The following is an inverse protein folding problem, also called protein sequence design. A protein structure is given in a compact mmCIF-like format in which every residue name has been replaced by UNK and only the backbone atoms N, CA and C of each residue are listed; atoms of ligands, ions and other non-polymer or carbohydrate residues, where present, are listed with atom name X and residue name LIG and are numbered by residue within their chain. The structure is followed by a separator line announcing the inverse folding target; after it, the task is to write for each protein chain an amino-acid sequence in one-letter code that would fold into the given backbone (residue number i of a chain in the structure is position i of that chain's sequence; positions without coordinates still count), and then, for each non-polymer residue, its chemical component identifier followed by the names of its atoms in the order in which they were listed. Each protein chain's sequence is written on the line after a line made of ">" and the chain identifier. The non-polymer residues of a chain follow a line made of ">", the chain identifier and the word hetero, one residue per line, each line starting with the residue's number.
data_IF_782424529320
#
_entry.id   IF_782424529320
#
_cell.length_a   1.000
_cell.length_b   1.000
_cell.length_c   1.000
_cell.angle_alpha   90.00
_cell.angle_beta   90.00
_cell.angle_gamma   90.00
#
_symmetry.space_group_name_H-M   'P 1'
#
loop_
_entity.id
_entity.type
_entity.pdbx_description
1 polymer ?
#
# COMPACT_ATOMS: atom_id res chain seq x y z
N UNK A 1 46.40 -56.92 -7.67
CA UNK A 1 46.44 -56.21 -8.61
C UNK A 1 45.34 -54.51 -8.31
N UNK A 2 45.81 -53.71 -7.49
CA UNK A 2 44.90 -52.99 -6.89
C UNK A 2 44.72 -51.90 -7.90
N UNK A 3 43.63 -51.13 -8.39
CA UNK A 3 43.45 -49.97 -9.14
C UNK A 3 42.85 -48.71 -7.66
N UNK A 4 43.55 -47.88 -7.87
CA UNK A 4 43.18 -46.51 -7.32
C UNK A 4 42.66 -45.64 -7.83
N UNK A 5 41.03 -45.54 -7.49
CA UNK A 5 40.66 -44.43 -8.69
C UNK A 5 40.49 -43.28 -8.09
N UNK A 6 41.09 -42.14 -8.95
CA UNK A 6 40.99 -40.66 -8.34
C UNK A 6 40.14 -40.17 -7.94
N UNK A 7 40.82 -39.27 -6.38
CA UNK A 7 39.47 -38.15 -6.16
C UNK A 7 39.27 -37.49 -7.40
N UNK A 8 38.07 -36.89 -7.32
CA UNK A 8 37.17 -36.11 -8.20
C UNK A 8 37.14 -34.66 -7.37
N UNK A 9 37.90 -33.29 -7.85
CA UNK A 9 38.05 -32.67 -6.84
C UNK A 9 36.90 -31.27 -7.53
N UNK A 10 35.73 -31.08 -6.42
CA UNK A 10 34.90 -30.01 -7.25
C UNK A 10 35.10 -28.82 -6.39
N UNK A 11 35.54 -27.81 -7.36
CA UNK A 11 36.45 -26.64 -6.32
C UNK A 11 36.88 -25.34 -7.87
N UNK A 12 35.75 -25.19 -8.51
CA UNK A 12 35.63 -24.48 -9.33
C UNK A 12 34.65 -23.21 -9.70
N UNK A 13 33.49 -24.23 -9.77
CA UNK A 13 31.93 -23.64 -10.01
C UNK A 13 31.38 -23.14 -8.93
N UNK A 14 31.53 -23.61 -7.45
CA UNK A 14 30.80 -22.97 -6.83
C UNK A 14 31.60 -21.58 -5.85
N UNK A 15 32.59 -21.29 -6.18
CA UNK A 15 32.93 -19.59 -5.80
C UNK A 15 32.70 -18.81 -6.76
N UNK A 16 32.48 -18.89 -8.06
CA UNK A 16 31.59 -17.99 -8.59
C UNK A 16 30.36 -17.78 -8.44
N UNK A 17 29.48 -18.76 -8.29
CA UNK A 17 28.18 -18.89 -8.07
C UNK A 17 27.82 -17.40 -7.00
N UNK A 18 28.92 -18.20 -5.76
CA UNK A 18 28.25 -16.96 -4.27
C UNK A 18 28.82 -15.58 -4.52
N UNK A 19 29.52 -15.24 -5.84
CA UNK A 19 30.41 -13.99 -5.91
C UNK A 19 28.97 -13.17 -6.87
N UNK A 20 28.55 -14.16 -7.88
CA UNK A 20 27.59 -13.34 -8.69
C UNK A 20 26.32 -13.50 -7.71
N UNK A 21 25.75 -14.39 -7.26
CA UNK A 21 24.75 -14.08 -6.08
C UNK A 21 25.03 -12.68 -5.40
N UNK A 22 26.47 -12.43 -4.64
CA UNK A 22 26.55 -11.10 -3.50
C UNK A 22 26.49 -10.37 -4.37
N UNK A 23 26.97 -10.18 -5.52
CA UNK A 23 27.05 -8.93 -6.46
C UNK A 23 25.53 -8.75 -7.02
N UNK A 24 24.70 -9.39 -7.27
CA UNK A 24 23.58 -9.36 -7.62
C UNK A 24 22.56 -9.03 -6.64
N UNK A 25 23.19 -9.27 -5.38
CA UNK A 25 22.16 -8.85 -4.19
C UNK A 25 22.57 -7.63 -3.66
N UNK A 26 23.59 -7.23 -4.17
CA UNK A 26 24.55 -5.79 -3.66
C UNK A 26 23.88 -4.83 -4.35
N UNK A 27 23.42 -5.49 -5.66
CA UNK A 27 22.83 -4.57 -6.90
C UNK A 27 21.19 -3.84 -6.37
N UNK A 28 20.85 -5.39 -5.90
CA UNK A 28 19.32 -4.71 -5.32
C UNK A 28 19.23 -4.05 -4.22
N UNK A 29 20.08 -4.21 -3.18
CA UNK A 29 20.34 -3.15 -2.30
C UNK A 29 20.92 -1.72 -2.56
N UNK A 30 21.16 -1.60 -3.62
CA UNK A 30 21.61 -0.10 -4.08
C UNK A 30 20.44 0.36 -3.73
N UNK A 31 20.08 1.60 -3.19
CA UNK A 31 19.01 2.50 -2.93
C UNK A 31 18.86 3.07 -4.40
N UNK A 32 18.37 3.51 -4.69
CA UNK A 32 17.94 4.59 -5.86
C UNK A 32 18.48 5.80 -4.85
N UNK A 33 19.72 5.76 -5.40
CA UNK A 33 20.44 7.71 -5.24
C UNK A 33 19.26 8.85 -6.17
N UNK A 34 18.29 8.83 -5.79
CA UNK A 34 17.55 9.62 -6.75
C UNK A 34 16.46 9.97 -5.94
N UNK A 35 15.58 11.19 -5.19
CA UNK A 35 14.71 11.57 -4.81
C UNK A 35 13.06 11.15 -5.58
N UNK A 36 13.46 10.49 -5.96
CA UNK A 36 12.47 9.86 -7.08
C UNK A 36 11.30 9.32 -6.08
N UNK A 37 9.90 10.18 -6.07
CA UNK A 37 8.89 9.51 -6.03
C UNK A 37 8.63 8.12 -6.98
N UNK A 38 8.85 6.94 -6.12
CA UNK A 38 8.58 5.64 -6.40
C UNK A 38 7.06 5.16 -6.97
N UNK A 39 5.99 5.69 -6.03
CA UNK A 39 4.75 4.88 -5.76
C UNK A 39 4.03 6.37 -6.02
N UNK A 40 2.82 6.48 -6.31
CA UNK A 40 1.81 6.72 -5.50
C UNK A 40 0.23 5.60 -6.04
N UNK A 41 -0.17 5.10 -4.73
CA UNK A 41 -1.31 4.29 -5.09
C UNK A 41 -3.01 4.99 -4.33
N UNK A 42 -3.73 5.31 -4.85
CA UNK A 42 -5.44 5.14 -4.44
C UNK A 42 -5.57 4.31 -3.60
N UNK A 43 -5.81 4.51 -2.26
CA UNK A 43 -6.58 3.90 -1.15
C UNK A 43 -7.97 3.35 -1.41
N UNK A 44 -8.02 2.17 -1.25
CA UNK A 44 -9.32 1.02 -1.30
C UNK A 44 -10.34 2.19 -1.11
N UNK A 45 -11.06 1.99 -1.44
CA UNK A 45 -12.21 3.14 -1.24
C UNK A 45 -13.38 2.15 -0.21
N UNK A 46 -13.11 1.38 0.09
CA UNK A 46 -14.24 0.36 1.31
C UNK A 46 -14.53 1.11 2.53
N UNK A 47 -13.40 1.89 3.17
CA UNK A 47 -13.88 2.55 4.33
C UNK A 47 -14.62 3.29 4.05
N UNK A 48 -14.49 4.14 2.79
CA UNK A 48 -15.56 5.35 2.95
C UNK A 48 -16.85 4.79 2.14
N UNK A 49 -17.38 3.63 1.75
CA UNK A 49 -18.34 2.85 1.89
C UNK A 49 -19.07 2.80 2.96
N UNK A 50 -18.11 2.29 3.63
CA UNK A 50 -18.86 2.04 5.19
C UNK A 50 -19.11 3.06 6.21
N UNK A 51 -18.54 3.96 5.52
CA UNK A 51 -19.04 5.45 6.40
C UNK A 51 -20.42 5.94 5.79
N UNK A 52 -20.23 5.95 4.25
CA UNK A 52 -21.61 6.14 3.99
C UNK A 52 -22.90 5.44 3.95
N UNK A 53 -22.69 4.10 4.16
CA UNK A 53 -23.63 2.94 4.67
C UNK A 53 -23.58 3.78 6.35
N UNK A 54 -22.56 3.85 6.83
CA UNK A 54 -23.23 4.15 8.28
C UNK A 54 -23.96 5.66 8.53
N UNK A 55 -23.88 6.73 7.66
CA UNK A 55 -24.16 7.80 7.67
C UNK A 55 -26.00 7.58 6.81
N UNK A 56 -26.24 7.14 6.11
CA UNK A 56 -27.34 6.60 5.68
C UNK A 56 -28.22 5.88 6.82
N UNK A 57 -27.83 4.69 7.74
CA UNK A 57 -28.20 4.33 8.34
C UNK A 57 -28.67 5.48 9.82
N UNK A 58 -28.06 6.28 10.00
CA UNK A 58 -28.02 7.36 11.08
C UNK A 58 -29.11 8.56 10.79
N UNK A 59 -29.13 8.66 9.39
CA UNK A 59 -30.13 9.43 8.56
C UNK A 59 -31.23 9.27 9.22
N UNK A 60 -31.34 7.88 8.31
CA UNK A 60 -32.96 6.90 8.98
C UNK A 60 -33.42 6.83 10.34
N UNK A 61 -32.38 6.47 11.30
CA UNK A 61 -32.51 7.11 12.46
C UNK A 61 -33.54 8.21 12.65
N UNK A 62 -32.61 9.60 12.39
CA UNK A 62 -33.32 10.85 12.79
C UNK A 62 -34.56 11.15 11.69
N UNK A 63 -34.92 10.54 10.65
CA UNK A 63 -36.36 10.74 9.99
C UNK A 63 -36.96 9.73 10.95
N UNK A 64 -36.78 8.47 11.67
CA UNK A 64 -37.60 7.71 12.55
C UNK A 64 -37.85 8.46 13.89
N UNK A 65 -37.31 9.82 14.21
CA UNK A 65 -37.38 10.56 15.30
C UNK A 65 -37.84 11.92 15.34
N UNK A 66 -38.87 11.71 13.83
CA UNK A 66 -39.29 12.92 13.13
C UNK A 66 -38.06 14.39 13.46
N UNK A 67 -36.91 13.76 13.46
CA UNK A 67 -35.72 15.23 12.71
C UNK A 67 -35.64 15.22 11.61
N UNK A 68 -36.29 15.55 10.79
CA UNK A 68 -36.57 15.98 9.45
C UNK A 68 -35.42 16.43 8.78
N UNK A 69 -35.00 17.48 9.34
CA UNK A 69 -34.10 18.88 8.88
C UNK A 69 -32.66 17.51 9.44
N UNK A 70 -32.46 17.11 10.50
CA UNK A 70 -30.98 16.63 10.79
C UNK A 70 -30.92 15.16 9.96
N UNK A 71 -32.27 14.45 9.40
CA UNK A 71 -31.93 13.57 8.64
C UNK A 71 -31.24 13.99 7.55
N UNK A 72 -31.85 15.02 6.88
CA UNK A 72 -31.65 15.64 5.41
C UNK A 72 -30.28 15.98 5.38
N UNK A 73 -29.62 16.57 6.52
CA UNK A 73 -28.02 17.27 6.53
C UNK A 73 -27.01 16.16 6.77
N UNK A 74 -27.48 14.94 7.33
CA UNK A 74 -26.57 13.63 7.49
C UNK A 74 -26.57 12.95 6.14
N UNK A 75 -27.70 12.95 5.49
CA UNK A 75 -28.02 12.09 3.83
C UNK A 75 -27.26 13.02 3.03
N UNK A 76 -26.72 14.43 2.98
CA UNK A 76 -26.46 15.54 2.02
C UNK A 76 -25.03 15.20 2.55
N UNK A 77 -24.78 15.55 3.66
CA UNK A 77 -22.93 15.03 4.24
C UNK A 77 -22.71 13.86 3.90
N UNK A 78 -23.17 12.68 4.00
CA UNK A 78 -23.03 11.28 2.95
C UNK A 78 -22.82 11.83 1.81
N UNK A 79 -23.57 12.34 1.00
CA UNK A 79 -22.99 12.38 -0.69
C UNK A 79 -21.90 13.53 -0.95
N UNK A 80 -21.70 14.10 0.15
CA UNK A 80 -20.07 15.09 0.02
C UNK A 80 -18.86 14.86 0.17
N UNK A 81 -19.34 14.05 1.58
CA UNK A 81 -18.14 13.23 1.90
C UNK A 81 -17.03 12.11 1.60
N UNK A 82 -18.51 11.32 1.09
CA UNK A 82 -18.04 9.88 0.31
C UNK A 82 -16.86 10.41 -0.57
N UNK A 83 -17.41 11.39 -1.79
CA UNK A 83 -17.02 11.39 -3.23
C UNK A 83 -15.94 12.24 -2.41
N UNK A 84 -15.66 13.21 -2.23
CA UNK A 84 -14.54 13.86 -1.48
C UNK A 84 -13.30 13.29 -0.60
N UNK A 85 -13.59 12.17 0.14
CA UNK A 85 -12.52 11.64 0.66
C UNK A 85 -11.98 10.32 -0.67
N UNK A 86 -12.71 10.03 -0.87
CA UNK A 86 -12.80 9.12 -2.43
C UNK A 86 -11.31 9.29 -3.11
N UNK A 87 -11.66 10.73 -4.00
CA UNK A 87 -10.94 11.48 -4.58
C UNK A 87 -9.66 12.14 -4.30
N UNK A 88 -9.66 12.46 -2.65
CA UNK A 88 -8.28 12.84 -1.94
C UNK A 88 -7.73 12.13 -1.16
N UNK A 89 -7.75 10.90 -1.18
CA UNK A 89 -7.32 10.15 -0.46
C UNK A 89 -5.94 9.35 -1.34
N UNK A 90 -4.51 9.51 -0.75
CA UNK A 90 -3.46 8.48 -1.73
C UNK A 90 -2.40 8.40 -0.88
N UNK A 91 -2.13 6.93 -1.09
CA UNK A 91 -0.88 6.59 -0.41
C UNK A 91 0.14 6.98 -1.59
N UNK A 92 1.44 7.93 -0.68
CA UNK A 92 2.58 7.75 -1.66
C UNK A 92 4.15 6.91 -0.52
N UNK A 93 4.66 6.84 -1.86
CA UNK A 93 6.01 5.96 -1.43
C UNK A 93 7.15 6.64 -1.88
N UNK A 94 8.02 7.07 -1.31
CA UNK A 94 9.36 7.12 -1.63
C UNK A 94 10.44 6.14 -1.18
N UNK A 95 10.59 5.28 -0.97
CA UNK A 95 11.71 4.03 -1.08
C UNK A 95 12.30 4.27 0.27
N UNK A 96 11.92 5.02 0.96
CA UNK A 96 12.15 4.98 2.41
C UNK A 96 10.83 5.72 3.51
N UNK A 97 9.98 5.90 3.21
CA UNK A 97 9.05 6.09 3.89
C UNK A 97 7.69 6.15 3.19
N UNK A 98 6.83 5.96 3.71
CA UNK A 98 5.02 5.70 3.09
C UNK A 98 4.58 6.96 3.70
N UNK A 99 4.11 7.79 2.95
CA UNK A 99 3.12 8.56 3.38
C UNK A 99 1.76 9.47 3.04
N UNK A 100 0.77 9.01 3.76
CA UNK A 100 -1.11 9.56 3.22
C UNK A 100 -1.18 10.93 3.05
N UNK A 101 -1.06 11.34 1.88
CA UNK A 101 -1.48 12.34 1.42
C UNK A 101 -3.53 12.61 1.36
N UNK A 102 -3.59 13.33 1.91
CA UNK A 102 -5.86 13.94 1.10
C UNK A 102 -5.94 14.76 2.57
N UNK A 103 -7.55 14.84 2.69
CA UNK A 103 -8.02 15.10 3.46
C UNK A 103 -7.98 14.25 4.78
N UNK A 104 -8.22 13.09 4.70
CA UNK A 104 -7.53 11.98 5.84
C UNK A 104 -6.20 12.30 6.50
N UNK A 105 -5.20 12.39 5.94
CA UNK A 105 -4.07 12.97 6.31
C UNK A 105 -4.09 14.46 7.17
N UNK A 106 -5.03 15.12 6.92
CA UNK A 106 -4.97 16.50 7.40
C UNK A 106 -5.73 16.49 8.45
N UNK A 107 -7.01 15.70 8.44
CA UNK A 107 -7.89 15.55 9.86
C UNK A 107 -6.99 14.65 10.84
N UNK A 108 -6.40 14.06 10.44
CA UNK A 108 -5.27 13.32 11.22
C UNK A 108 -4.09 14.17 11.96
N UNK A 109 -3.79 15.06 11.06
CA UNK A 109 -2.99 16.18 11.60
C UNK A 109 -3.60 17.19 12.12
N UNK A 110 -4.74 17.35 12.44
CA UNK A 110 -5.28 18.17 12.96
C UNK A 110 -5.59 17.56 14.56
N UNK A 111 -6.54 16.15 14.36
CA UNK A 111 -6.83 15.67 15.77
C UNK A 111 -5.60 15.57 16.21
N UNK A 112 -4.21 14.76 15.74
CA UNK A 112 -3.38 14.02 16.74
C UNK A 112 -2.09 15.06 16.50
N UNK A 113 -2.08 15.97 16.07
CA UNK A 113 -0.58 17.17 15.95
C UNK A 113 0.60 16.30 15.01
N UNK A 114 0.08 14.92 14.13
CA UNK A 114 1.79 14.41 13.77
C UNK A 114 1.06 13.84 12.61
N UNK A 115 1.89 14.04 11.42
CA UNK A 115 1.72 13.62 10.19
C UNK A 115 2.07 12.19 10.37
N UNK A 116 1.35 11.42 9.50
CA UNK A 116 1.04 9.80 9.10
C UNK A 116 1.81 9.92 7.96
N UNK A 117 3.29 9.50 9.06
CA UNK A 117 4.34 8.72 8.09
C UNK A 117 4.87 7.50 8.82
N UNK A 118 5.25 6.27 8.29
CA UNK A 118 5.68 5.30 8.09
C UNK A 118 6.97 4.70 7.73
N UNK A 119 8.03 5.05 8.35
CA UNK A 119 9.62 4.93 7.77
C UNK A 119 9.68 3.35 7.81
N UNK A 120 10.54 2.59 6.68
CA UNK A 120 10.51 1.22 6.13
C UNK A 120 10.64 0.43 7.11
N UNK A 121 12.01 0.77 7.84
CA UNK A 121 13.00 0.21 9.24
C UNK A 121 11.77 -0.15 10.38
N UNK A 122 10.82 0.40 10.26
CA UNK A 122 9.59 0.27 11.13
C UNK A 122 8.79 -1.08 10.51
N UNK A 123 8.31 -1.11 9.39
CA UNK A 123 7.86 -2.01 8.97
C UNK A 123 8.32 -4.07 9.16
N UNK A 124 7.44 -4.33 9.70
CA UNK A 124 7.93 -6.06 10.23
C UNK A 124 7.93 -6.43 9.40
N UNK A 125 6.58 -6.51 8.75
CA UNK A 125 5.93 -7.59 7.84
C UNK A 125 5.06 -6.91 6.72
N UNK A 126 5.18 -7.66 5.65
CA UNK A 126 4.44 -7.15 4.64
C UNK A 126 3.81 -7.90 3.64
N UNK A 127 2.31 -8.12 4.36
CA UNK A 127 1.58 -8.72 3.42
C UNK A 127 1.31 -8.57 2.15
N UNK A 128 0.97 -9.18 1.18
CA UNK A 128 1.43 -8.99 0.02
C UNK A 128 -0.50 -9.94 -0.81
N UNK A 129 -1.47 -8.92 -1.03
CA UNK A 129 -2.86 -9.85 -1.27
C UNK A 129 -2.40 -9.98 -3.20
N UNK A 130 -1.88 -10.67 -3.54
CA UNK A 130 -1.67 -10.72 -4.82
C UNK A 130 -3.35 -10.70 -5.63
N UNK A 131 -4.40 -9.43 -6.13
CA UNK A 131 -5.38 -9.75 -6.49
C UNK A 131 -5.51 -10.57 -8.34
N UNK A 132 -5.98 -11.45 -8.10
CA UNK A 132 -6.03 -12.25 -9.72
C UNK A 132 -5.49 -10.96 -11.38
N UNK A 133 -4.61 -11.27 -12.02
CA UNK A 133 -4.34 -10.01 -12.86
C UNK A 133 -5.70 -10.81 -14.38
N UNK A 134 -6.24 -9.89 -14.78
CA UNK A 134 -7.02 -10.37 -16.16
C UNK A 134 -5.84 -10.03 -17.23
N UNK A 135 -5.13 -11.06 -17.46
CA UNK A 135 -4.27 -10.72 -18.70
C UNK A 135 -4.75 -10.49 -20.00
N UNK A 136 -4.79 -9.52 -20.55
CA UNK A 136 -5.34 -8.80 -21.70
C UNK A 136 -4.29 -7.81 -22.39
N UNK A 137 -3.72 -8.41 -23.75
CA UNK A 137 -2.79 -8.11 -24.75
C UNK A 137 -1.18 -8.10 -24.06
N UNK A 138 -0.45 -8.85 -22.97
CA UNK A 138 0.83 -8.66 -22.87
C UNK A 138 0.92 -7.91 -21.61
N UNK A 139 -0.20 -6.67 -21.28
CA UNK A 139 0.18 -6.00 -20.37
C UNK A 139 -0.68 -6.18 -19.01
N UNK A 140 -0.02 -7.05 -18.18
CA UNK A 140 -0.27 -7.00 -16.97
C UNK A 140 -0.80 -5.74 -16.13
N UNK A 141 -2.25 -5.60 -15.85
CA UNK A 141 -2.65 -4.64 -14.62
C UNK A 141 -3.05 -5.86 -13.60
N UNK A 142 -2.38 -5.41 -12.97
CA UNK A 142 -2.92 -5.30 -11.18
C UNK A 142 -4.06 -4.76 -10.90
N UNK A 143 -4.90 -5.63 -10.55
CA UNK A 143 -6.48 -5.40 -10.22
C UNK A 143 -6.40 -5.10 -8.87
#
# INVERSE_FOLDING_TARGET
>A
MRETIGAKTPSATAATTTEVVGDAAGRRLASPSGRAHLASVRVSPEVYLALACALTFVSFLFLRSSHDFSALASIALAWIITPLFAFTDRINFDGRTLSRQGVVALIHRLVKGRRLRLPINEIERIETSAVRTLRRGGRVRYR
#
